data_IF_973775912126
#
_entry.id   IF_973775912126
#
_cell.length_a   1.000
_cell.length_b   1.000
_cell.length_c   1.000
_cell.angle_alpha   90.00
_cell.angle_beta   90.00
_cell.angle_gamma   90.00
#
_symmetry.space_group_name_H-M   'P 1'
#
loop_
_entity.id
_entity.type
_entity.pdbx_description
1 polymer ?
#
# COMPACT_ATOMS: atom_id res chain seq x y z
N UNK A 1 -10.45 40.55 -1.91
CA UNK A 1 -10.61 39.04 -2.73
C UNK A 1 -10.95 37.57 -2.57
N UNK A 2 -11.37 37.23 -1.77
CA UNK A 2 -11.59 36.00 -0.94
C UNK A 2 -11.75 34.83 -2.45
N UNK A 3 -10.69 33.85 -2.72
CA UNK A 3 -10.72 32.97 -3.58
C UNK A 3 -11.94 32.07 -3.56
N UNK A 4 -12.17 31.85 -4.33
CA UNK A 4 -13.40 30.75 -4.46
C UNK A 4 -12.88 29.32 -4.10
N UNK A 5 -11.65 28.89 -3.48
CA UNK A 5 -10.57 27.76 -3.22
C UNK A 5 -11.91 26.61 -2.45
N UNK A 6 -12.94 27.08 -1.69
CA UNK A 6 -13.94 26.58 -0.52
C UNK A 6 -14.86 25.80 -1.05
N UNK A 7 -14.95 26.12 -2.32
CA UNK A 7 -16.57 25.55 -3.26
C UNK A 7 -15.86 24.58 -4.15
N UNK A 8 -15.12 24.19 -4.40
CA UNK A 8 -14.13 22.99 -4.74
C UNK A 8 -14.32 22.04 -4.01
N UNK A 9 -13.82 22.01 -2.92
CA UNK A 9 -13.88 20.75 -1.71
C UNK A 9 -15.41 20.48 -1.58
N UNK A 10 -16.26 20.40 -1.77
CA UNK A 10 -17.22 19.93 -1.62
C UNK A 10 -18.13 19.09 -3.09
N UNK A 11 -17.29 19.34 -3.66
CA UNK A 11 -17.77 18.88 -5.21
C UNK A 11 -17.14 17.83 -5.47
N UNK A 12 -15.95 17.56 -4.73
CA UNK A 12 -14.81 16.12 -5.02
C UNK A 12 -14.89 15.25 -4.31
N UNK A 13 -15.19 13.68 -4.62
CA UNK A 13 -15.17 12.87 -3.64
C UNK A 13 -14.40 12.86 -2.78
N UNK A 14 -14.92 12.67 -1.13
CA UNK A 14 -13.78 12.86 -0.12
C UNK A 14 -12.38 11.99 -0.49
N UNK A 15 -12.06 10.87 -1.59
CA UNK A 15 -11.49 10.23 -1.97
C UNK A 15 -9.98 11.20 -3.25
N UNK A 16 -10.56 11.91 -3.84
CA UNK A 16 -10.13 12.67 -4.79
C UNK A 16 -9.24 14.15 -3.83
N UNK A 17 -9.82 14.34 -3.01
CA UNK A 17 -9.17 15.50 -1.74
C UNK A 17 -7.99 14.55 -1.19
N UNK A 18 -8.04 13.46 -0.74
CA UNK A 18 -7.42 12.83 0.37
C UNK A 18 -5.87 12.23 -0.66
N UNK A 19 -6.57 11.95 -2.17
CA UNK A 19 -5.54 11.96 -3.28
C UNK A 19 -4.31 12.96 -3.64
N UNK A 20 -5.42 14.38 -3.49
CA UNK A 20 -4.10 15.31 -3.97
C UNK A 20 -3.68 15.94 -2.66
N UNK A 21 -3.72 15.43 -1.57
CA UNK A 21 -3.19 15.75 -0.62
C UNK A 21 -2.02 15.05 -0.61
N UNK A 22 -1.97 13.74 -0.78
CA UNK A 22 -0.95 13.05 -0.94
C UNK A 22 -0.15 13.48 -2.31
N UNK A 23 -0.37 13.60 -3.37
CA UNK A 23 0.49 14.47 -4.80
C UNK A 23 0.95 15.71 -4.21
N UNK A 24 0.49 16.57 -3.40
CA UNK A 24 0.60 17.70 -3.12
C UNK A 24 2.28 17.25 -1.96
N UNK A 25 2.27 17.21 -0.90
CA UNK A 25 3.12 15.75 -0.22
C UNK A 25 4.14 15.25 -0.88
N UNK A 26 3.92 14.51 -1.76
CA UNK A 26 4.91 14.07 -2.64
C UNK A 26 5.81 14.71 -3.07
N UNK A 27 5.12 15.95 -4.08
CA UNK A 27 5.84 16.86 -5.00
C UNK A 27 6.71 17.51 -3.55
N UNK A 28 6.44 17.98 -2.53
CA UNK A 28 7.05 18.92 -1.13
C UNK A 28 8.32 17.74 -1.20
N UNK A 29 7.87 16.41 -0.58
CA UNK A 29 9.65 15.54 -0.70
C UNK A 29 10.19 15.85 -1.90
N UNK A 30 10.09 15.69 -2.97
CA UNK A 30 11.04 15.15 -4.28
C UNK A 30 11.64 16.44 -4.15
N UNK A 31 10.87 17.93 -4.26
CA UNK A 31 11.20 19.07 -4.07
C UNK A 31 12.39 19.43 -3.39
N UNK A 32 12.03 18.95 -1.73
CA UNK A 32 13.46 19.00 -1.07
C UNK A 32 14.16 18.20 -0.63
N UNK A 33 13.72 16.40 -0.75
CA UNK A 33 14.36 15.33 -0.40
C UNK A 33 13.56 15.00 0.95
N UNK A 34 13.99 14.06 1.80
CA UNK A 34 13.40 13.76 3.08
C UNK A 34 12.48 12.29 2.58
N UNK A 35 11.67 12.36 3.75
CA UNK A 35 10.43 10.81 3.75
C UNK A 35 9.19 11.45 3.45
N UNK A 36 8.42 10.64 3.24
CA UNK A 36 6.76 10.48 2.55
C UNK A 36 5.97 9.31 3.33
N UNK A 37 5.43 9.58 4.51
CA UNK A 37 4.81 8.37 5.22
C UNK A 37 3.30 8.45 5.24
N UNK A 38 2.89 7.54 4.25
CA UNK A 38 1.39 7.04 3.97
C UNK A 38 0.71 5.62 4.67
N UNK A 39 -0.32 5.46 5.21
CA UNK A 39 -0.76 4.64 5.85
C UNK A 39 -1.98 4.10 4.47
N UNK A 40 -2.04 3.18 4.02
CA UNK A 40 -2.92 2.61 2.76
C UNK A 40 -2.86 3.37 2.04
N UNK A 41 -1.83 3.06 1.12
CA UNK A 41 -1.47 4.44 -0.27
C UNK A 41 -2.57 3.96 -0.92
N UNK A 42 -2.95 3.09 -1.18
CA UNK A 42 -4.34 2.53 -2.13
C UNK A 42 -5.41 2.85 -1.74
N UNK A 43 -5.97 3.37 -0.49
CA UNK A 43 -6.89 4.08 0.38
C UNK A 43 -7.43 5.49 -0.35
N UNK A 44 -8.01 5.45 -1.31
CA UNK A 44 -8.88 6.31 -2.01
C UNK A 44 -8.09 6.96 -3.55
N UNK A 45 -7.73 6.26 -3.61
CA UNK A 45 -6.51 6.25 -5.06
C UNK A 45 -6.92 4.90 -6.07
N UNK A 46 -6.70 5.13 -7.34
CA UNK A 46 -6.91 3.96 -8.12
C UNK A 46 -5.29 3.29 -8.37
N UNK A 47 -5.44 1.95 -9.05
CA UNK A 47 -4.08 1.31 -8.75
C UNK A 47 -2.92 1.94 -9.70
N UNK A 48 -3.29 2.67 -10.65
CA UNK A 48 -2.30 3.26 -11.57
C UNK A 48 -2.01 4.63 -11.19
N UNK A 49 -2.78 5.11 -10.11
CA UNK A 49 -2.27 6.28 -9.72
C UNK A 49 -0.98 5.76 -8.45
N UNK A 50 -1.22 5.03 -7.82
CA UNK A 50 -0.33 4.60 -7.13
C UNK A 50 1.01 4.18 -7.49
N UNK A 51 0.88 3.43 -8.52
CA UNK A 51 1.87 2.79 -9.54
C UNK A 51 2.82 3.77 -9.81
N UNK A 52 1.80 5.24 -10.52
CA UNK A 52 2.63 6.52 -10.98
C UNK A 52 3.50 6.86 -9.46
N UNK A 53 3.07 7.38 -8.70
CA UNK A 53 3.43 7.86 -7.09
C UNK A 53 4.40 7.44 -6.99
N UNK A 54 4.75 5.88 -6.74
CA UNK A 54 6.14 4.81 -6.79
C UNK A 54 6.99 5.18 -8.00
N UNK A 55 6.25 5.07 -8.85
CA UNK A 55 7.75 5.17 -10.21
C UNK A 55 8.03 6.62 -9.94
N UNK A 56 7.41 7.65 -9.49
CA UNK A 56 8.19 9.14 -9.60
C UNK A 56 9.28 9.16 -8.34
N UNK A 57 9.01 7.92 -7.60
CA UNK A 57 10.35 8.05 -6.51
C UNK A 57 11.39 6.92 -6.74
N UNK A 58 10.73 5.98 -7.37
CA UNK A 58 11.84 4.94 -8.15
C UNK A 58 12.30 5.90 -9.32
N UNK A 59 12.37 7.11 -10.15
CA UNK A 59 13.09 7.41 -11.00
C UNK A 59 13.97 8.61 -10.97
N UNK A 60 15.17 8.57 -10.77
CA UNK A 60 16.58 9.46 -10.63
C UNK A 60 15.74 10.93 -11.45
N UNK A 61 15.67 11.00 -12.35
CA UNK A 61 15.42 12.14 -13.32
C UNK A 61 14.44 13.01 -12.25
N UNK A 62 13.30 12.03 -11.54
CA UNK A 62 12.39 12.94 -10.96
C UNK A 62 12.53 12.85 -9.56
N UNK A 63 13.22 12.15 -8.99
CA UNK A 63 13.83 12.24 -7.76
C UNK A 63 15.39 12.50 -7.13
N UNK A 64 15.78 13.63 -7.78
CA UNK A 64 17.16 14.37 -8.08
C UNK A 64 17.46 14.55 -6.51
N UNK A 65 16.83 14.77 -5.33
CA UNK A 65 17.16 15.08 -3.80
C UNK A 65 16.92 13.68 -3.10
N UNK A 66 16.54 12.76 -3.92
CA UNK A 66 16.47 11.40 -2.62
C UNK A 66 15.58 11.07 -1.48
N UNK A 67 14.30 11.44 -2.08
CA UNK A 67 13.21 11.45 -1.43
C UNK A 67 12.46 10.09 -1.16
N UNK A 68 12.28 9.44 -0.28
CA UNK A 68 12.05 8.23 0.71
C UNK A 68 9.92 8.14 0.39
N UNK A 69 9.57 7.55 -0.31
CA UNK A 69 7.98 6.73 0.33
C UNK A 69 8.20 5.58 1.32
N UNK A 70 7.38 5.69 2.30
CA UNK A 70 7.48 4.50 2.85
C UNK A 70 5.70 4.73 3.06
N UNK A 71 5.62 3.49 2.51
CA UNK A 71 4.21 3.28 2.68
C UNK A 71 3.52 1.77 2.81
N UNK A 72 2.17 1.50 3.64
CA UNK A 72 1.22 0.39 4.17
C UNK A 72 0.57 0.15 2.71
N UNK A 73 -0.03 -1.15 2.66
CA UNK A 73 -0.74 -1.21 1.69
C UNK A 73 -1.58 -2.48 2.00
N UNK A 74 -3.06 -2.56 1.46
CA UNK A 74 -3.59 -4.84 1.52
C UNK A 74 -3.51 -5.17 -0.49
N UNK A 75 -3.26 -4.29 -1.21
CA UNK A 75 -2.74 -4.34 -2.57
C UNK A 75 -1.73 -5.07 -2.50
N UNK A 76 -1.78 -6.27 -2.46
CA UNK A 76 -0.72 -7.09 -2.54
C UNK A 76 -0.36 -7.11 -4.43
N UNK A 77 -1.24 -7.34 -5.33
CA UNK A 77 -0.61 -6.32 -6.69
C UNK A 77 0.24 -5.23 -6.80
N UNK A 78 0.22 -4.30 -5.77
CA UNK A 78 1.63 -3.02 -6.23
C UNK A 78 2.72 -4.04 -6.06
N UNK A 79 2.67 -5.28 -5.04
CA UNK A 79 4.51 -5.37 -4.86
C UNK A 79 4.47 -6.19 -6.45
N UNK A 80 3.72 -6.23 -7.46
CA UNK A 80 4.59 -6.91 -8.55
C UNK A 80 4.87 -5.69 -9.80
N UNK A 81 4.83 -4.79 -8.83
CA UNK A 81 5.36 -3.28 -9.84
C UNK A 81 6.95 -2.74 -9.13
N UNK A 82 7.03 -3.95 -8.01
CA UNK A 82 8.61 -3.37 -7.85
C UNK A 82 9.57 -4.22 -8.39
N UNK A 83 10.05 -4.26 -8.86
CA UNK A 83 11.57 -4.95 -9.07
C UNK A 83 12.43 -5.44 -8.25
N UNK A 84 12.44 -4.83 -6.98
CA UNK A 84 13.43 -5.07 -5.42
C UNK A 84 12.53 -5.69 -4.49
N UNK A 85 13.03 -6.68 -4.13
CA UNK A 85 12.35 -7.39 -3.19
C UNK A 85 12.91 -7.10 -2.00
N UNK A 86 14.06 -6.28 -1.70
CA UNK A 86 14.86 -6.21 -0.18
C UNK A 86 13.70 -4.84 0.42
N UNK A 87 12.96 -4.26 -0.48
CA UNK A 87 12.31 -2.71 -0.09
C UNK A 87 10.95 -3.17 0.44
N UNK A 88 10.37 -4.58 -0.07
CA UNK A 88 9.28 -5.14 0.77
C UNK A 88 9.46 -6.26 2.08
N UNK A 89 8.48 -5.22 3.10
CA UNK A 89 8.02 -6.02 4.41
C UNK A 89 6.63 -6.64 4.31
N UNK A 90 6.42 -7.99 5.32
CA UNK A 90 5.47 -8.49 4.90
C UNK A 90 4.79 -8.45 6.47
N UNK A 91 3.66 -8.12 7.12
CA UNK A 91 3.21 -8.60 8.58
C UNK A 91 2.81 -9.24 8.48
N UNK A 92 3.08 -10.45 9.41
CA UNK A 92 2.65 -11.82 9.36
C UNK A 92 1.73 -11.76 10.91
N UNK A 93 0.56 -12.74 11.26
CA UNK A 93 0.20 -12.78 12.26
C UNK A 93 0.20 -14.79 12.65
N UNK A 94 0.64 -15.44 13.37
CA UNK A 94 1.01 -16.02 14.33
C UNK A 94 -0.47 -16.71 14.63
N UNK A 95 -0.29 -17.89 15.20
CA UNK A 95 -1.35 -18.89 15.71
C UNK A 95 -1.88 -18.19 17.02
N UNK A 96 -1.23 -17.29 18.24
CA UNK A 96 -1.39 -16.42 19.02
C UNK A 96 -1.96 -15.26 18.85
N UNK A 97 -2.40 -15.02 17.25
CA UNK A 97 -2.68 -13.50 17.43
C UNK A 97 -1.39 -12.33 17.29
N UNK A 98 -0.72 -12.69 18.07
CA UNK A 98 0.75 -12.13 17.66
C UNK A 98 1.19 -12.00 16.42
N UNK A 99 1.36 -9.94 15.91
CA UNK A 99 2.10 -9.73 14.67
C UNK A 99 3.71 -9.55 14.56
N UNK A 100 4.19 -9.81 13.33
CA UNK A 100 5.66 -10.00 13.21
C UNK A 100 5.93 -9.22 12.32
N UNK A 101 7.02 -8.46 11.81
CA UNK A 101 7.43 -8.21 10.44
C UNK A 101 8.27 -8.88 9.83
N UNK A 102 8.36 -9.43 8.82
CA UNK A 102 9.28 -10.66 7.73
C UNK A 102 9.71 -9.70 6.51
N UNK A 103 11.11 -9.77 6.16
CA UNK A 103 11.01 -9.08 4.87
C UNK A 103 11.22 -10.18 3.87
N UNK A 104 10.98 -9.56 3.01
CA UNK A 104 10.35 -10.39 1.62
C UNK A 104 11.46 -11.60 1.47
N UNK A 105 12.76 -10.47 1.08
CA UNK A 105 14.06 -11.35 0.44
C UNK A 105 14.55 -12.28 1.06
N UNK A 106 13.92 -12.36 2.30
CA UNK A 106 14.54 -13.37 3.47
C UNK A 106 13.78 -14.77 3.60
N UNK A 107 12.72 -14.58 3.01
CA UNK A 107 11.56 -16.29 3.33
C UNK A 107 11.50 -16.60 1.64
N UNK A 108 11.65 -15.76 0.57
CA UNK A 108 11.29 -16.06 -0.61
C UNK A 108 12.48 -15.69 -1.72
N UNK A 109 13.02 -16.95 -1.79
CA UNK A 109 13.87 -16.85 -2.72
C UNK A 109 14.24 -17.75 -3.80
N UNK A 110 13.05 -17.97 -3.73
CA UNK A 110 13.32 -18.65 -5.32
C UNK A 110 11.78 -17.63 -6.21
N UNK A 111 11.94 -16.81 -7.60
CA UNK A 111 11.48 -15.89 -8.41
C UNK A 111 10.51 -16.45 -9.39
N UNK A 112 10.01 -17.67 -9.24
CA UNK A 112 8.91 -17.98 -10.07
C UNK A 112 7.43 -17.64 -10.21
N UNK A 113 7.29 -17.12 -9.24
CA UNK A 113 5.53 -16.78 -8.49
C UNK A 113 5.95 -14.89 -8.75
N UNK A 114 4.52 -14.64 -9.01
CA UNK A 114 4.40 -13.59 -8.86
C UNK A 114 4.31 -12.68 -7.34
N UNK A 115 4.83 -11.82 -6.83
CA UNK A 115 4.91 -11.96 -5.84
C UNK A 115 3.46 -11.43 -4.78
N UNK A 116 2.12 -10.90 -5.42
CA UNK A 116 1.18 -10.86 -5.28
C UNK A 116 0.38 -12.55 -5.08
N UNK A 117 0.86 -13.04 -5.35
CA UNK A 117 0.59 -14.62 -5.79
C UNK A 117 0.91 -15.17 -4.27
N UNK A 118 2.26 -14.72 -3.88
CA UNK A 118 2.86 -15.37 -2.84
C UNK A 118 2.53 -14.44 -1.58
N UNK A 119 2.11 -13.64 -1.46
CA UNK A 119 0.93 -13.09 -0.67
C UNK A 119 -0.31 -13.54 -0.65
N UNK A 120 -0.99 -13.81 -1.51
CA UNK A 120 -2.81 -14.24 -1.78
C UNK A 120 -2.80 -15.73 -1.36
N UNK A 121 -1.74 -16.43 -1.72
CA UNK A 121 -1.53 -17.92 -1.59
C UNK A 121 -1.42 -18.54 0.04
N UNK A 122 -1.44 -17.40 0.93
CA UNK A 122 -0.71 -17.52 1.65
C UNK A 122 0.81 -18.58 2.06
N UNK A 123 1.70 -18.02 1.21
CA UNK A 123 2.98 -19.09 1.07
C UNK A 123 3.54 -18.43 2.47
N UNK A 124 3.96 -16.90 2.64
CA UNK A 124 4.36 -16.39 3.71
C UNK A 124 3.37 -16.57 4.93
N UNK A 125 3.38 -17.76 5.54
CA UNK A 125 2.40 -18.11 6.54
C UNK A 125 1.84 -16.75 7.81
N UNK A 126 0.37 -16.35 7.41
CA UNK A 126 0.04 -15.69 8.36
C UNK A 126 -0.13 -14.18 7.80
N UNK A 127 0.08 -14.63 6.46
CA UNK A 127 0.21 -12.99 5.41
C UNK A 127 -1.24 -12.26 4.44
N UNK A 128 -1.94 -13.86 4.68
CA UNK A 128 -3.71 -13.78 4.31
C UNK A 128 -4.33 -13.91 5.25
N UNK A 129 -5.41 -13.84 5.08
CA UNK A 129 -6.60 -13.75 6.48
C UNK A 129 -6.65 -14.64 6.47
N UNK A 130 -7.02 -15.48 7.37
CA UNK A 130 -7.04 -16.61 8.14
C UNK A 130 -8.63 -17.51 7.51
N UNK A 131 -9.04 -18.49 7.09
CA UNK A 131 -9.54 -19.15 6.60
C UNK A 131 -10.44 -19.36 7.66
N UNK A 132 -10.51 -19.48 8.82
CA UNK A 132 -10.83 -19.53 10.51
C UNK A 132 -11.90 -18.01 10.12
N UNK A 133 -11.65 -16.67 9.91
CA UNK A 133 -12.10 -15.78 9.69
C UNK A 133 -13.67 -16.02 8.47
N UNK A 134 -13.01 -16.70 7.56
CA UNK A 134 -14.32 -16.94 6.71
C UNK A 134 -15.34 -17.58 7.13
N UNK A 135 -14.86 -18.94 7.82
CA UNK A 135 -15.69 -19.73 8.33
C UNK A 135 -17.08 -19.07 9.62
N UNK A 136 -15.79 -18.12 10.40
CA UNK A 136 -16.68 -17.62 11.62
C UNK A 136 -17.85 -16.41 11.15
N UNK A 137 -17.46 -15.92 9.71
CA UNK A 137 -18.03 -14.97 9.44
C UNK A 137 -19.45 -15.70 8.43
N UNK A 138 -19.37 -16.49 8.08
CA UNK A 138 -19.98 -17.79 7.30
C UNK A 138 -21.51 -18.37 8.35
N UNK A 139 -20.82 -18.37 9.68
CA UNK A 139 -21.41 -19.01 11.00
C UNK A 139 -22.39 -18.03 11.39
N UNK A 140 -21.74 -16.77 11.38
CA UNK A 140 -22.31 -15.74 11.54
C UNK A 140 -23.44 -15.02 10.72
N UNK A 141 -23.37 -14.86 9.48
CA UNK A 141 -24.36 -14.79 8.57
C UNK A 141 -25.61 -16.07 8.26
N UNK A 142 -25.25 -17.15 8.68
CA UNK A 142 -26.17 -18.22 8.90
C UNK A 142 -26.98 -18.17 10.04
N UNK A 143 -26.52 -17.15 11.06
CA UNK A 143 -27.23 -17.11 12.77
C UNK A 143 -28.46 -16.06 12.66
N UNK A 144 -27.95 -15.60 11.84
CA UNK A 144 -28.51 -14.01 11.17
C UNK A 144 -29.68 -13.79 10.45
N UNK A 145 -29.56 -14.62 9.23
CA UNK A 145 -30.78 -14.85 8.53
C UNK A 145 -31.43 -16.16 8.44
#
# INVERSE_FOLDING_TARGET
IKSPSIALENIISKGTIKGQRIIKNAIIALKNGGYLIIDELENHLNKELVKMIISIFNDEKTNKKGACIIFTTHYAEILDSFDRKDDIYVLTRDKNNLTSIQKYSDVVKRNELKKSEVILSNYIKGSAPKALNIKELEEYICKTI
#
